data_IF_002885320055
#
_entry.id   IF_002885320055
#
_cell.length_a   1.000
_cell.length_b   1.000
_cell.length_c   1.000
_cell.angle_alpha   90.00
_cell.angle_beta   90.00
_cell.angle_gamma   90.00
#
_symmetry.space_group_name_H-M   'P 1'
#
loop_
_entity.id
_entity.type
_entity.pdbx_description
1 polymer ?
#
# COMPACT_ATOMS: atom_id res chain seq x y z
N UNK A 1 -2.52 14.29 -22.80
CA UNK A 1 -3.28 14.51 -21.76
C UNK A 1 -3.73 13.19 -20.83
N UNK A 2 -4.55 12.58 -21.23
CA UNK A 2 -5.16 11.18 -20.61
C UNK A 2 -3.37 10.64 -20.17
N UNK A 3 -2.86 10.14 -21.08
CA UNK A 3 -1.56 9.28 -20.89
C UNK A 3 -0.51 10.12 -19.81
N UNK A 4 -0.07 11.23 -20.02
CA UNK A 4 0.02 12.17 -18.93
C UNK A 4 -0.52 12.43 -17.50
N UNK A 5 -1.71 12.32 -17.73
CA UNK A 5 -1.94 12.09 -16.51
C UNK A 5 -2.04 11.03 -15.30
N UNK A 6 -1.99 9.58 -16.14
CA UNK A 6 -1.13 8.39 -15.67
C UNK A 6 -0.17 8.53 -15.20
N UNK A 7 1.06 8.64 -16.18
CA UNK A 7 1.96 8.91 -16.06
C UNK A 7 2.63 9.75 -14.44
N UNK A 8 2.51 11.00 -14.13
CA UNK A 8 1.98 11.76 -13.19
C UNK A 8 1.94 11.54 -11.90
N UNK A 9 0.72 10.58 -12.09
CA UNK A 9 0.03 9.71 -11.24
C UNK A 9 0.91 8.89 -10.89
N UNK A 10 1.41 7.82 -11.67
CA UNK A 10 2.28 7.16 -11.39
C UNK A 10 3.37 7.15 -10.48
N UNK A 11 4.02 8.12 -11.26
CA UNK A 11 5.45 9.05 -10.34
C UNK A 11 4.64 9.77 -8.97
N UNK A 12 3.52 9.84 -8.76
CA UNK A 12 3.44 10.30 -7.21
C UNK A 12 3.47 9.12 -6.34
N UNK A 13 2.73 8.30 -6.88
CA UNK A 13 2.51 6.96 -6.35
C UNK A 13 3.69 6.18 -5.78
N UNK A 14 5.26 6.42 -6.90
CA UNK A 14 6.01 5.55 -6.76
C UNK A 14 6.99 6.49 -5.75
N UNK A 15 6.99 7.95 -6.07
CA UNK A 15 7.68 8.76 -4.78
C UNK A 15 6.98 8.77 -3.16
N UNK A 16 5.93 8.45 -3.20
CA UNK A 16 4.97 8.20 -2.12
C UNK A 16 5.76 6.37 -1.51
N UNK A 17 5.57 5.31 -2.20
CA UNK A 17 6.20 4.26 -2.37
C UNK A 17 7.79 4.26 -1.43
N UNK A 18 8.86 5.08 -2.56
CA UNK A 18 9.85 4.80 -1.43
C UNK A 18 9.83 5.88 -0.35
N UNK A 19 9.13 6.74 0.01
CA UNK A 19 8.89 7.24 1.26
C UNK A 19 8.79 6.23 2.33
N UNK A 20 7.19 5.71 2.14
CA UNK A 20 6.87 4.24 2.57
C UNK A 20 7.98 3.27 2.98
N UNK A 21 8.85 2.67 2.15
CA UNK A 21 9.62 2.32 2.06
C UNK A 21 10.70 2.47 3.18
N UNK A 22 11.39 3.91 3.06
CA UNK A 22 12.12 3.98 3.69
C UNK A 22 12.16 4.34 5.76
N UNK A 23 10.79 4.32 5.47
CA UNK A 23 9.83 4.32 6.82
C UNK A 23 9.80 2.68 7.84
N UNK A 24 9.93 2.19 6.90
CA UNK A 24 10.16 0.70 6.54
C UNK A 24 11.12 -0.03 7.56
N UNK A 25 12.32 0.48 6.92
CA UNK A 25 13.68 0.35 6.93
C UNK A 25 14.43 1.11 7.93
N UNK A 26 13.98 2.18 8.52
CA UNK A 26 14.70 3.17 9.24
C UNK A 26 13.86 3.69 10.64
N UNK A 27 12.84 2.89 10.26
CA UNK A 27 11.80 3.24 11.47
C UNK A 27 12.28 2.76 13.16
N UNK A 28 12.43 3.76 13.59
CA UNK A 28 13.09 3.73 14.84
C UNK A 28 12.10 2.38 16.04
N UNK A 29 10.82 2.91 16.01
CA UNK A 29 10.24 1.73 16.59
C UNK A 29 9.27 0.28 15.72
N UNK A 30 9.29 -0.65 16.55
CA UNK A 30 8.35 -1.71 15.73
C UNK A 30 7.24 -1.14 14.91
N UNK A 31 6.11 -0.40 15.82
CA UNK A 31 5.08 0.17 15.21
C UNK A 31 5.14 0.95 14.13
N UNK A 32 6.42 1.87 14.56
CA UNK A 32 7.05 2.79 13.21
C UNK A 32 6.74 2.15 11.75
N UNK A 33 7.80 1.15 11.89
CA UNK A 33 7.85 0.25 10.59
C UNK A 33 6.26 -0.69 10.28
N UNK A 34 5.47 -0.94 10.77
CA UNK A 34 4.27 -1.67 10.91
C UNK A 34 3.63 -0.37 10.23
N UNK A 35 3.41 1.00 11.00
CA UNK A 35 2.96 2.05 9.59
C UNK A 35 2.98 1.98 8.42
N UNK A 36 5.20 1.87 8.58
CA UNK A 36 5.29 2.25 7.04
C UNK A 36 4.81 1.46 6.09
N UNK A 37 4.68 -0.45 6.46
CA UNK A 37 3.88 -0.79 5.76
C UNK A 37 2.70 -1.23 5.15
N UNK A 38 1.45 -0.42 6.14
CA UNK A 38 0.79 -0.18 6.08
C UNK A 38 0.15 0.97 4.86
N UNK A 39 0.87 1.56 5.03
CA UNK A 39 1.20 3.15 4.06
C UNK A 39 1.95 2.25 2.35
N UNK A 40 2.44 1.57 2.14
CA UNK A 40 3.50 0.79 1.72
C UNK A 40 2.58 -0.45 0.60
N UNK A 41 1.57 -0.73 1.26
CA UNK A 41 0.46 -1.47 0.85
C UNK A 41 -0.62 -0.97 0.04
N UNK A 42 -1.10 0.30 0.72
CA UNK A 42 -2.12 1.06 0.42
C UNK A 42 -1.56 1.99 -0.72
N UNK A 43 -0.60 2.04 -1.36
CA UNK A 43 0.02 2.74 -2.33
C UNK A 43 0.49 1.71 -3.70
N UNK A 44 0.42 0.35 -3.23
CA UNK A 44 0.60 -0.76 -4.14
C UNK A 44 -0.96 -0.75 -4.58
N UNK A 45 -1.86 -0.58 -3.73
CA UNK A 45 -3.64 -0.73 -4.30
C UNK A 45 -4.08 0.18 -5.10
N UNK A 46 -3.31 1.34 -5.10
CA UNK A 46 -3.57 2.68 -5.23
C UNK A 46 -2.78 2.55 -6.62
N UNK A 47 -1.89 1.89 -7.05
CA UNK A 47 -1.24 1.72 -7.77
C UNK A 47 -1.74 0.78 -9.05
N UNK A 48 -2.21 -0.37 -8.25
CA UNK A 48 -3.08 -1.39 -9.17
C UNK A 48 -4.20 -0.87 -9.90
N UNK A 49 -5.18 0.34 -9.00
CA UNK A 49 -6.09 0.80 -9.77
C UNK A 49 -5.75 1.90 -10.65
N UNK A 50 -4.60 2.48 -10.64
CA UNK A 50 -4.11 3.11 -11.53
C UNK A 50 -3.86 2.47 -12.99
N UNK A 51 -3.29 0.97 -13.33
CA UNK A 51 -2.81 0.35 -14.06
C UNK A 51 -3.99 -0.11 -14.66
N UNK A 52 -5.07 -0.38 -13.44
CA UNK A 52 -6.19 -0.74 -14.18
C UNK A 52 -7.03 0.11 -15.29
N UNK A 53 -6.85 1.36 -14.84
CA UNK A 53 -7.81 2.49 -15.22
C UNK A 53 -6.98 2.56 -16.59
N UNK A 54 -5.75 3.07 -16.56
CA UNK A 54 -4.70 3.00 -17.33
C UNK A 54 -4.89 1.85 -18.81
N UNK A 55 -4.76 0.42 -18.33
CA UNK A 55 -4.57 -0.12 -19.46
C UNK A 55 -6.30 -1.35 -20.16
N UNK A 56 -7.59 -0.54 -19.31
CA UNK A 56 -8.62 -0.85 -19.31
C UNK A 56 -8.90 -2.26 -19.06
N UNK A 57 -8.51 -2.54 -17.83
CA UNK A 57 -8.28 -3.80 -17.47
C UNK A 57 -8.94 -4.04 -16.17
N UNK A 58 -10.56 -4.38 -16.07
CA UNK A 58 -11.29 -4.92 -14.38
C UNK A 58 -10.12 -5.61 -13.73
N UNK A 59 -9.55 -6.45 -14.36
CA UNK A 59 -8.51 -7.77 -13.71
C UNK A 59 -7.75 -6.84 -12.70
N UNK A 60 -7.24 -5.50 -12.92
CA UNK A 60 -5.99 -5.08 -12.15
C UNK A 60 -7.25 -4.87 -10.57
N UNK A 61 -8.27 -4.24 -10.97
CA UNK A 61 -9.25 -3.75 -9.60
C UNK A 61 -9.82 -4.84 -8.78
N UNK A 62 -10.13 -6.12 -9.33
CA UNK A 62 -10.23 -7.18 -8.63
C UNK A 62 -9.21 -7.92 -7.54
N UNK A 63 -7.61 -7.58 -8.29
CA UNK A 63 -6.59 -7.80 -7.23
C UNK A 63 -5.99 -6.95 -6.37
N UNK A 64 -6.96 -5.40 -6.65
CA UNK A 64 -6.87 -4.57 -5.73
C UNK A 64 -7.50 -4.29 -4.78
N UNK A 65 -9.18 -4.88 -4.50
CA UNK A 65 -9.59 -4.92 -3.36
C UNK A 65 -9.37 -6.55 -2.59
N UNK A 66 -8.74 -7.88 -3.42
CA UNK A 66 -8.64 -8.76 -2.57
C UNK A 66 -7.19 -8.43 -1.73
N UNK A 67 -6.60 -7.53 -2.31
CA UNK A 67 -4.87 -6.96 -1.81
C UNK A 67 -5.43 -6.64 -0.63
N UNK A 68 -6.03 -5.36 -0.89
CA UNK A 68 -6.91 -4.52 0.31
C UNK A 68 -6.91 -5.17 1.44
N UNK A 69 -7.91 -6.04 1.24
CA UNK A 69 -8.59 -6.98 2.53
C UNK A 69 -7.67 -7.30 3.20
N UNK A 70 -6.98 -8.23 2.03
CA UNK A 70 -5.65 -9.32 3.33
C UNK A 70 -4.50 -8.17 4.00
N UNK A 71 -4.61 -7.10 3.40
CA UNK A 71 -3.24 -6.29 4.32
C UNK A 71 -4.07 -5.78 5.27
N UNK A 72 -4.98 -5.27 5.32
CA UNK A 72 -6.17 -4.92 6.71
C UNK A 72 -5.68 -5.52 7.50
N UNK A 73 -6.33 -6.47 7.22
CA UNK A 73 -5.95 -8.15 8.06
C UNK A 73 -4.65 -8.35 8.58
N UNK A 74 -4.15 -8.06 7.67
CA UNK A 74 -2.47 -8.36 8.63
C UNK A 74 -2.12 -7.13 9.45
N UNK A 75 -2.09 -6.27 8.78
CA UNK A 75 -2.16 -5.06 10.16
C UNK A 75 -2.83 -5.44 11.01
N UNK A 76 -4.06 -5.58 11.39
CA UNK A 76 -5.10 -5.95 12.07
C UNK A 76 -3.97 -6.91 12.96
N UNK A 77 -3.79 -8.28 12.66
CA UNK A 77 -3.19 -8.94 13.10
C UNK A 77 -1.82 -8.70 14.05
N UNK A 78 -0.72 -7.85 13.32
CA UNK A 78 0.45 -7.63 13.98
C UNK A 78 0.25 -6.18 15.12
N UNK A 79 -0.91 -5.64 14.70
CA UNK A 79 -1.41 -4.85 16.34
C UNK A 79 -2.02 -5.77 17.28
N UNK A 80 -2.90 -6.34 17.11
CA UNK A 80 -3.04 -7.48 18.37
C UNK A 80 -2.34 -8.08 19.18
N UNK A 81 -1.03 -8.54 18.36
CA UNK A 81 0.25 -9.08 18.72
C UNK A 81 1.29 -7.92 19.88
N UNK A 82 1.06 -6.64 19.22
CA UNK A 82 1.86 -6.10 19.60
C UNK A 82 1.29 -5.25 21.08
N UNK A 83 -0.32 -5.08 20.74
CA UNK A 83 -1.48 -4.88 22.18
C UNK A 83 -0.97 -5.93 23.18
N UNK A 84 -0.61 -6.96 22.56
CA UNK A 84 -0.46 -8.43 24.05
C UNK A 84 -1.47 -9.09 24.02
N UNK A 85 -2.78 -9.15 23.11
CA UNK A 85 -3.84 -9.70 22.46
C UNK A 85 -3.93 -11.21 22.65
N UNK A 86 -2.31 -12.07 22.12
CA UNK A 86 -2.58 -13.12 22.11
C UNK A 86 -2.29 -14.34 23.46
N UNK A 87 -2.13 -13.82 24.37
CA UNK A 87 -2.58 -14.20 25.98
C UNK A 87 -4.41 -14.82 26.07
#
# INVERSE_FOLDING_TARGET
MIVEIFFYSALVVMIGAFFALLRVFFGPSVPDRVVGVDTLNTLIVAGMVLLGAAYDRTIYIDIAIVYALLSYIGTLAIARYLQGGLE
#
